data_IF_077010372508
#
_entry.id   IF_077010372508
#
_cell.length_a   1.000
_cell.length_b   1.000
_cell.length_c   1.000
_cell.angle_alpha   90.00
_cell.angle_beta   90.00
_cell.angle_gamma   90.00
#
_symmetry.space_group_name_H-M   'P 1'
#
loop_
_entity.id
_entity.type
_entity.pdbx_description
1 polymer ?
#
# COMPACT_ATOMS: atom_id res chain seq x y z
N UNK A 1 47.20 6.05 94.64
CA UNK A 1 46.44 6.84 94.64
C UNK A 1 45.92 7.36 93.11
N UNK A 2 45.43 6.06 92.50
CA UNK A 2 45.79 5.10 91.39
C UNK A 2 44.45 5.77 89.84
N UNK A 3 45.08 6.20 88.80
CA UNK A 3 44.44 6.38 87.86
C UNK A 3 44.49 5.23 86.83
N UNK A 4 43.59 4.12 87.54
CA UNK A 4 43.59 3.26 85.57
C UNK A 4 43.01 3.98 84.79
N UNK A 5 43.78 3.83 83.51
CA UNK A 5 43.90 3.66 81.74
C UNK A 5 43.11 2.88 81.78
N UNK A 6 42.19 3.33 80.74
CA UNK A 6 41.40 2.20 79.69
C UNK A 6 41.61 2.94 78.72
N UNK A 7 42.12 2.01 77.69
CA UNK A 7 42.23 2.07 76.22
C UNK A 7 41.11 0.90 76.05
N UNK A 8 40.44 2.06 74.74
CA UNK A 8 39.40 2.10 73.93
C UNK A 8 40.19 1.49 72.56
N UNK A 9 40.07 -0.13 72.32
CA UNK A 9 40.51 -0.48 70.70
C UNK A 9 39.25 0.04 70.14
N UNK A 10 39.31 0.93 69.07
CA UNK A 10 38.35 1.20 67.85
C UNK A 10 38.76 -0.05 66.80
N UNK A 11 37.48 -0.69 66.66
CA UNK A 11 38.11 -1.71 65.17
C UNK A 11 37.10 -1.18 64.38
N UNK A 12 37.40 -0.77 63.34
CA UNK A 12 37.27 -0.38 61.96
C UNK A 12 37.04 -1.08 61.33
N UNK A 13 35.48 -1.35 61.06
CA UNK A 13 35.00 -2.84 60.21
C UNK A 13 35.06 -1.86 58.49
N UNK A 14 35.63 -2.14 57.56
CA UNK A 14 36.00 -2.04 56.37
C UNK A 14 35.05 -2.59 55.28
N UNK A 15 33.96 -2.31 55.53
CA UNK A 15 32.79 -2.91 54.47
C UNK A 15 32.77 -2.72 52.68
N UNK A 16 33.97 -3.03 52.28
CA UNK A 16 34.03 -3.29 50.82
C UNK A 16 32.73 -3.47 50.17
N UNK A 17 31.92 -2.55 49.83
CA UNK A 17 30.55 -2.45 48.40
C UNK A 17 31.55 -2.80 47.07
N UNK A 18 31.12 -4.08 47.24
CA UNK A 18 31.35 -4.26 45.94
C UNK A 18 30.42 -3.89 44.76
N UNK A 19 30.58 -3.03 44.09
CA UNK A 19 29.85 -2.51 43.06
C UNK A 19 29.95 -3.57 42.02
N UNK A 20 28.57 -3.89 41.76
CA UNK A 20 28.41 -5.40 40.37
C UNK A 20 28.02 -4.32 39.66
N UNK A 21 28.81 -3.74 38.88
CA UNK A 21 27.86 -2.84 37.67
C UNK A 21 27.16 -4.06 36.76
N UNK A 22 25.92 -3.44 36.41
CA UNK A 22 25.13 -4.61 35.46
C UNK A 22 25.86 -4.60 34.30
N UNK A 23 26.32 -5.55 33.71
CA UNK A 23 26.75 -6.10 32.18
C UNK A 23 25.48 -5.65 31.49
N UNK A 24 25.80 -3.84 30.45
CA UNK A 24 25.19 -3.66 29.42
C UNK A 24 24.76 -5.10 28.77
N UNK A 25 24.00 -5.87 28.53
CA UNK A 25 23.39 -7.66 28.18
C UNK A 25 23.11 -6.13 26.28
N UNK A 26 24.49 -6.34 25.60
CA UNK A 26 24.16 -6.17 24.40
C UNK A 26 22.81 -6.37 23.61
N UNK A 27 21.92 -5.59 23.52
CA UNK A 27 20.57 -6.12 23.13
C UNK A 27 21.36 -6.70 21.48
N UNK A 28 21.01 -7.89 21.45
CA UNK A 28 20.92 -8.83 20.25
C UNK A 28 20.58 -7.65 18.78
N UNK A 29 20.67 -7.87 17.86
CA UNK A 29 20.64 -7.03 16.73
C UNK A 29 19.45 -7.32 16.10
N UNK A 30 18.57 -6.52 15.79
CA UNK A 30 17.18 -6.38 15.59
C UNK A 30 17.24 -7.26 13.99
N UNK A 31 16.34 -7.89 14.40
CA UNK A 31 15.79 -9.34 12.98
C UNK A 31 14.86 -8.44 12.06
N UNK A 32 15.46 -8.04 11.04
CA UNK A 32 14.51 -7.17 9.67
C UNK A 32 14.14 -8.69 8.57
N UNK A 33 12.64 -8.50 7.89
CA UNK A 33 12.64 -9.53 7.02
C UNK A 33 11.97 -8.40 6.48
N UNK A 34 12.13 -8.47 4.93
CA UNK A 34 12.05 -8.17 4.11
C UNK A 34 10.86 -8.51 2.82
N UNK A 35 10.23 -8.25 2.48
CA UNK A 35 9.12 -9.34 1.03
C UNK A 35 8.96 -8.19 0.29
N UNK A 36 9.10 -8.36 -0.52
CA UNK A 36 8.85 -7.57 -2.38
C UNK A 36 7.56 -7.98 -2.57
N UNK A 37 7.46 -7.53 -3.93
CA UNK A 37 6.07 -7.73 -4.65
C UNK A 37 5.50 -9.67 -4.68
N UNK A 38 4.39 -9.47 -3.79
CA UNK A 38 3.83 -11.06 -3.90
C UNK A 38 2.95 -11.15 -5.03
N UNK A 39 1.78 -10.41 -5.38
CA UNK A 39 0.71 -10.30 -6.30
C UNK A 39 0.11 -11.77 -6.18
N UNK A 40 -0.60 -11.57 -4.75
CA UNK A 40 -1.59 -13.20 -5.02
C UNK A 40 -0.95 -14.21 -5.07
N UNK A 41 0.28 -14.03 -4.78
CA UNK A 41 1.09 -15.98 -4.79
C UNK A 41 1.28 -16.29 -3.21
N UNK A 42 0.31 -16.79 -2.76
CA UNK A 42 0.31 -17.45 -1.32
C UNK A 42 1.03 -18.23 -1.15
N UNK A 43 1.39 -19.41 -2.07
CA UNK A 43 2.77 -20.53 -1.83
C UNK A 43 3.80 -20.10 -1.84
N UNK A 44 4.13 -19.01 -2.85
CA UNK A 44 5.12 -18.08 -3.37
C UNK A 44 5.22 -17.38 -1.79
N UNK A 45 4.68 -16.57 -1.25
CA UNK A 45 4.54 -16.02 0.50
C UNK A 45 4.93 -16.86 1.43
N UNK A 46 4.24 -18.13 1.71
CA UNK A 46 3.98 -19.09 2.53
C UNK A 46 5.41 -20.24 2.12
N UNK A 47 6.17 -19.85 1.66
CA UNK A 47 7.08 -20.91 1.46
C UNK A 47 8.67 -20.09 1.80
N UNK A 48 8.67 -18.75 1.27
CA UNK A 48 9.03 -18.17 1.90
C UNK A 48 9.79 -17.67 3.27
N UNK A 49 7.76 -17.17 4.18
CA UNK A 49 7.88 -17.14 5.74
C UNK A 49 8.62 -18.36 5.95
N UNK A 50 7.88 -19.41 5.78
CA UNK A 50 8.59 -20.53 6.38
C UNK A 50 10.22 -20.84 5.91
N UNK A 51 10.90 -20.67 5.21
CA UNK A 51 12.12 -20.56 4.33
C UNK A 51 13.17 -19.45 5.78
N UNK A 52 12.51 -18.31 6.05
CA UNK A 52 12.85 -17.43 7.18
C UNK A 52 12.68 -18.03 8.56
N UNK A 53 11.64 -18.63 8.74
CA UNK A 53 11.29 -19.48 10.27
C UNK A 53 10.43 -17.90 10.66
N UNK A 54 9.69 -17.21 9.93
CA UNK A 54 8.78 -16.33 10.99
C UNK A 54 7.55 -16.71 10.84
N UNK A 55 7.25 -18.24 10.01
CA UNK A 55 5.88 -18.75 10.14
C UNK A 55 6.38 -20.39 10.33
N UNK A 56 5.31 -21.26 11.11
CA UNK A 56 5.69 -22.46 10.77
C UNK A 56 4.46 -23.18 9.94
N UNK A 57 4.37 -24.55 9.63
CA UNK A 57 3.47 -25.11 8.82
C UNK A 57 2.00 -24.89 8.70
N UNK A 58 1.96 -24.03 10.06
CA UNK A 58 0.73 -24.34 9.95
C UNK A 58 0.10 -22.56 10.11
N UNK A 59 0.83 -22.19 9.14
CA UNK A 59 1.08 -20.75 8.90
C UNK A 59 1.20 -19.46 10.10
N UNK A 60 1.64 -20.02 11.62
CA UNK A 60 1.13 -19.39 12.87
C UNK A 60 2.46 -18.42 13.18
N UNK A 61 2.59 -17.62 13.71
CA UNK A 61 4.05 -16.59 13.62
C UNK A 61 5.14 -17.49 14.48
N UNK A 62 6.39 -17.08 14.24
CA UNK A 62 7.27 -18.08 15.11
C UNK A 62 8.04 -17.18 15.45
N UNK A 63 8.22 -16.01 13.98
CA UNK A 63 9.49 -15.53 13.95
C UNK A 63 9.73 -14.40 15.68
N UNK A 64 9.42 -14.69 16.49
CA UNK A 64 9.42 -14.07 17.74
C UNK A 64 9.55 -12.37 17.87
N UNK A 65 10.36 -11.95 17.96
CA UNK A 65 11.04 -10.20 18.33
C UNK A 65 11.16 -9.92 16.50
N UNK A 66 11.40 -10.27 16.05
CA UNK A 66 11.42 -10.02 14.38
C UNK A 66 10.94 -9.41 14.08
N UNK A 67 10.96 -8.56 12.84
CA UNK A 67 10.04 -7.67 12.20
C UNK A 67 10.12 -7.93 10.32
N UNK A 68 8.80 -8.22 9.97
CA UNK A 68 8.52 -8.67 8.93
C UNK A 68 7.98 -6.99 7.97
N UNK A 69 8.95 -6.73 7.15
CA UNK A 69 8.51 -5.46 6.52
C UNK A 69 7.98 -5.88 5.35
N UNK A 70 6.85 -5.85 4.61
CA UNK A 70 6.25 -6.18 3.17
C UNK A 70 5.82 -4.43 2.68
N UNK A 71 6.92 -4.58 1.57
CA UNK A 71 6.86 -3.26 0.18
C UNK A 71 5.72 -2.77 -0.34
N UNK A 72 4.88 -3.57 -0.44
CA UNK A 72 3.33 -3.34 -1.61
C UNK A 72 3.27 -4.24 -2.66
N UNK A 73 2.67 -4.20 -3.30
CA UNK A 73 1.93 -4.91 -4.71
C UNK A 73 1.81 -6.31 -3.90
N UNK A 74 1.07 -7.04 -2.85
CA UNK A 74 0.79 -7.96 -2.28
C UNK A 74 -0.60 -8.46 -2.89
N UNK A 75 -1.09 -7.56 -3.93
CA UNK A 75 -2.66 -7.35 -4.53
C UNK A 75 -2.44 -7.53 -6.32
N UNK A 76 -3.40 -8.31 -6.41
CA UNK A 76 -3.69 -7.95 -8.17
C UNK A 76 -2.86 -9.40 -9.01
N UNK A 77 -3.26 -9.41 -9.95
CA UNK A 77 -2.71 -10.47 -11.13
C UNK A 77 -2.58 -11.99 -10.98
N UNK A 78 -2.41 -12.37 -9.62
CA UNK A 78 -2.62 -13.79 -9.07
C UNK A 78 -3.54 -13.72 -8.28
N UNK A 79 -4.32 -15.04 -8.63
CA UNK A 79 -5.24 -15.54 -8.17
C UNK A 79 -5.85 -15.41 -6.56
N UNK A 80 -4.92 -15.54 -5.84
CA UNK A 80 -4.81 -15.74 -4.20
C UNK A 80 -5.08 -14.52 -3.46
N UNK A 81 -5.62 -13.39 -4.17
CA UNK A 81 -5.34 -11.71 -3.27
C UNK A 81 -5.73 -12.04 -1.90
N UNK A 82 -7.27 -12.28 -2.02
CA UNK A 82 -8.01 -12.53 -0.54
C UNK A 82 -7.09 -13.57 0.42
N UNK A 83 -6.60 -14.57 -0.25
CA UNK A 83 -5.79 -15.79 1.10
C UNK A 83 -4.51 -14.96 1.32
N UNK A 84 -3.64 -13.88 0.20
CA UNK A 84 -2.73 -12.84 0.93
C UNK A 84 -3.18 -12.31 1.90
N UNK A 85 -4.01 -11.39 1.65
CA UNK A 85 -4.63 -10.35 2.65
C UNK A 85 -4.69 -10.73 3.89
N UNK A 86 -5.59 -12.21 3.95
CA UNK A 86 -6.11 -12.89 5.11
C UNK A 86 -4.93 -12.94 5.75
N UNK A 87 -3.60 -13.82 4.99
CA UNK A 87 -2.50 -14.14 6.08
C UNK A 87 -1.66 -12.85 6.99
N UNK A 88 -2.07 -11.59 5.66
CA UNK A 88 -0.70 -10.45 6.29
C UNK A 88 -1.56 -9.84 7.09
N UNK A 89 -3.16 -9.60 7.38
CA UNK A 89 -3.91 -9.43 8.43
C UNK A 89 -3.12 -10.15 9.90
N UNK A 90 -3.57 -11.33 10.00
CA UNK A 90 -3.44 -12.26 10.57
C UNK A 90 -1.62 -12.38 11.46
N UNK A 91 -0.89 -12.12 10.41
CA UNK A 91 0.59 -12.11 10.89
C UNK A 91 0.88 -10.36 11.63
N UNK A 92 0.27 -9.61 11.47
CA UNK A 92 0.61 -8.19 11.72
C UNK A 92 -0.05 -8.79 13.64
N UNK A 93 -1.24 -9.27 13.73
CA UNK A 93 -2.02 -9.27 15.21
C UNK A 93 -0.82 -10.30 15.52
N UNK A 94 -0.62 -11.22 15.18
CA UNK A 94 0.25 -12.43 15.71
C UNK A 94 1.83 -12.04 16.50
N UNK A 95 2.54 -11.30 15.18
CA UNK A 95 3.77 -10.77 15.59
C UNK A 95 3.66 -10.01 16.56
N UNK A 96 2.71 -8.67 17.12
CA UNK A 96 2.81 -8.03 17.96
C UNK A 96 2.15 -8.74 19.53
N UNK A 97 1.47 -10.08 19.35
CA UNK A 97 1.43 -10.75 20.49
C UNK A 97 2.55 -10.93 20.95
N UNK A 98 3.61 -11.83 20.00
CA UNK A 98 4.87 -12.27 20.12
C UNK A 98 5.90 -11.02 20.57
N UNK A 99 5.72 -9.78 20.66
CA UNK A 99 6.69 -9.04 20.91
C UNK A 99 7.49 -8.61 20.06
N UNK A 100 7.32 -9.24 18.61
CA UNK A 100 7.66 -9.18 17.12
C UNK A 100 6.72 -7.98 16.42
N UNK A 101 6.80 -7.85 15.32
CA UNK A 101 6.12 -6.99 14.32
C UNK A 101 5.67 -7.00 12.69
N UNK A 102 4.89 -7.33 12.52
CA UNK A 102 4.90 -7.28 10.84
C UNK A 102 3.72 -6.51 10.27
N UNK A 103 4.34 -5.71 9.20
CA UNK A 103 4.26 -4.25 8.72
C UNK A 103 3.66 -4.94 6.83
N UNK A 104 2.74 -4.23 6.42
CA UNK A 104 2.74 -4.15 5.23
C UNK A 104 2.67 -2.55 4.51
N UNK A 105 3.03 -2.51 3.27
CA UNK A 105 2.64 -1.04 2.98
C UNK A 105 2.07 -0.71 1.76
N UNK A 106 1.60 0.16 1.18
CA UNK A 106 1.07 0.30 0.19
C UNK A 106 1.71 0.39 -1.42
N UNK A 107 1.49 -0.66 -2.01
CA UNK A 107 2.26 -0.53 -3.09
C UNK A 107 1.30 0.28 -4.13
N UNK A 108 1.88 0.53 -5.85
CA UNK A 108 0.73 1.17 -6.46
C UNK A 108 -0.81 0.15 -6.61
N UNK A 109 -0.42 -1.04 -6.54
CA UNK A 109 -1.61 -2.18 -6.90
C UNK A 109 -3.00 -2.60 -6.03
N UNK A 110 -2.54 -2.37 -4.48
CA UNK A 110 -3.31 -1.75 -3.58
C UNK A 110 -3.73 -0.60 -3.51
N UNK A 111 -3.05 1.03 -4.04
CA UNK A 111 -3.58 1.91 -4.31
C UNK A 111 -4.72 1.84 -5.40
N UNK A 112 -4.53 1.51 -6.54
CA UNK A 112 -5.32 1.51 -7.75
C UNK A 112 -6.51 0.79 -7.16
N UNK A 113 -6.48 -0.35 -6.31
CA UNK A 113 -8.09 -0.56 -6.25
C UNK A 113 -8.77 0.12 -4.93
N UNK A 114 -8.08 0.89 -4.21
CA UNK A 114 -8.59 1.81 -3.67
C UNK A 114 -9.56 2.78 -4.49
N UNK A 115 -8.60 3.44 -5.41
CA UNK A 115 -9.10 4.70 -5.85
C UNK A 115 -10.50 3.93 -7.01
N UNK A 116 -10.44 2.68 -7.27
CA UNK A 116 -11.16 2.23 -8.23
C UNK A 116 -10.61 2.08 -9.69
N UNK A 117 -9.48 1.86 -9.88
CA UNK A 117 -8.98 1.21 -10.87
C UNK A 117 -8.49 -0.30 -10.69
N UNK A 118 -9.46 -0.90 -11.37
CA UNK A 118 -9.38 -2.32 -11.38
C UNK A 118 -8.73 -3.06 -12.56
N UNK A 119 -7.94 -2.65 -13.53
CA UNK A 119 -7.43 -3.22 -14.72
C UNK A 119 -6.35 -4.33 -14.27
N UNK A 120 -6.25 -4.73 -13.62
CA UNK A 120 -4.96 -5.52 -13.12
C UNK A 120 -5.51 -6.99 -12.07
N UNK A 121 -7.03 -6.76 -11.61
CA UNK A 121 -7.86 -7.48 -11.27
C UNK A 121 -8.68 -8.49 -11.97
N UNK A 122 -8.08 -9.81 -12.45
CA UNK A 122 -8.66 -11.05 -12.61
C UNK A 122 -10.14 -11.68 -12.03
N UNK A 123 -10.54 -12.24 -13.02
CA UNK A 123 -12.02 -12.74 -13.07
C UNK A 123 -11.98 -13.84 -12.02
N UNK A 124 -11.08 -14.52 -11.84
CA UNK A 124 -10.30 -15.29 -10.79
C UNK A 124 -10.17 -14.61 -9.47
N UNK A 125 -9.74 -13.71 -9.28
CA UNK A 125 -9.55 -12.51 -8.38
C UNK A 125 -10.86 -12.71 -7.81
N UNK A 126 -11.59 -11.93 -8.58
CA UNK A 126 -13.24 -11.49 -8.20
C UNK A 126 -13.76 -12.54 -7.60
N UNK A 127 -13.98 -13.79 -7.99
CA UNK A 127 -14.36 -15.50 -7.88
C UNK A 127 -13.99 -15.67 -6.23
N UNK A 128 -12.55 -15.17 -6.00
CA UNK A 128 -12.59 -15.72 -4.79
C UNK A 128 -13.81 -14.89 -3.29
N UNK A 129 -13.94 -13.94 -3.65
CA UNK A 129 -14.76 -12.82 -2.91
C UNK A 129 -16.51 -13.22 -3.26
N UNK A 130 -16.61 -14.43 -3.97
CA UNK A 130 -18.27 -14.97 -4.74
C UNK A 130 -18.43 -15.73 -3.13
N UNK A 131 -19.72 -15.73 -3.42
CA UNK A 131 -20.81 -16.22 -2.23
C UNK A 131 -21.83 -17.19 -3.12
N UNK A 132 -22.26 -17.98 -2.03
CA UNK A 132 -23.78 -18.41 -2.69
C UNK A 132 -24.81 -17.02 -3.20
N UNK A 133 -24.76 -15.75 -2.76
CA UNK A 133 -25.72 -15.20 -3.24
C UNK A 133 -24.96 -14.23 -4.29
N UNK A 134 -23.97 -13.93 -4.97
CA UNK A 134 -23.12 -13.18 -5.44
C UNK A 134 -24.26 -12.97 -6.93
N UNK A 135 -25.40 -14.16 -7.70
CA UNK A 135 -25.84 -13.82 -8.68
C UNK A 135 -26.66 -12.57 -8.48
N UNK A 136 -27.32 -12.80 -6.73
CA UNK A 136 -28.48 -12.42 -6.85
C UNK A 136 -27.95 -10.17 -6.06
N UNK A 137 -26.65 -10.44 -6.11
CA UNK A 137 -26.24 -9.07 -5.31
C UNK A 137 -26.12 -8.72 -7.57
N UNK A 138 -25.43 -9.35 -7.80
CA UNK A 138 -25.30 -8.87 -9.45
C UNK A 138 -26.64 -8.55 -9.68
N UNK A 139 -27.58 -9.51 -10.08
CA UNK A 139 -28.51 -8.85 -10.37
C UNK A 139 -29.56 -7.45 -10.05
N UNK A 140 -29.22 -7.13 -8.49
CA UNK A 140 -29.64 -6.04 -7.88
C UNK A 140 -28.89 -5.29 -8.28
N UNK A 141 -27.45 -5.19 -8.32
CA UNK A 141 -26.46 -4.16 -8.91
C UNK A 141 -27.21 -3.59 -10.11
N UNK A 142 -27.28 -4.71 -11.40
CA UNK A 142 -27.70 -4.40 -12.58
C UNK A 142 -29.02 -3.62 -12.62
N UNK A 143 -29.87 -3.65 -11.59
CA UNK A 143 -31.16 -3.09 -11.48
C UNK A 143 -31.20 -2.28 -11.17
N UNK A 144 -29.95 -1.57 -9.79
CA UNK A 144 -29.93 0.12 -9.67
C UNK A 144 -29.24 0.54 -10.52
N UNK A 145 -28.01 0.15 -11.26
CA UNK A 145 -27.34 0.74 -12.48
C UNK A 145 -28.41 1.62 -13.68
N UNK A 146 -29.51 0.44 -13.94
CA UNK A 146 -30.45 0.51 -14.81
C UNK A 146 -31.62 1.75 -14.07
N UNK A 147 -31.78 1.77 -13.49
CA UNK A 147 -32.70 3.00 -12.59
C UNK A 147 -31.91 4.13 -12.44
N UNK A 148 -30.47 4.50 -12.16
CA UNK A 148 -29.92 5.38 -12.77
C UNK A 148 -29.56 6.24 -14.05
N UNK A 149 -29.56 4.95 -14.91
CA UNK A 149 -29.49 4.89 -16.19
C UNK A 149 -30.72 5.76 -16.74
N UNK A 150 -31.76 5.61 -16.25
CA UNK A 150 -33.07 5.93 -17.27
C UNK A 150 -33.38 6.75 -16.52
N UNK A 151 -32.92 7.47 -14.93
CA UNK A 151 -33.44 8.60 -14.26
C UNK A 151 -32.38 9.85 -14.88
N UNK A 152 -31.13 9.40 -15.79
CA UNK A 152 -30.21 10.61 -16.19
C UNK A 152 -30.42 10.60 -17.55
N UNK A 153 -30.74 9.59 -18.53
CA UNK A 153 -31.80 9.76 -19.22
C UNK A 153 -32.48 10.68 -19.63
N UNK A 154 -33.36 10.88 -18.38
CA UNK A 154 -34.95 11.81 -18.91
C UNK A 154 -34.63 13.30 -18.42
N UNK A 155 -33.06 13.55 -18.05
CA UNK A 155 -32.81 15.06 -17.91
C UNK A 155 -32.76 15.79 -19.20
N UNK A 156 -33.09 14.99 -20.26
CA UNK A 156 -33.21 15.69 -21.55
C UNK A 156 -31.54 16.27 -22.59
N UNK A 157 -30.47 16.18 -21.81
CA UNK A 157 -29.37 16.67 -21.88
C UNK A 157 -28.81 15.36 -22.08
N UNK A 158 -27.35 15.72 -23.21
CA UNK A 158 -26.90 14.79 -23.85
C UNK A 158 -26.00 13.47 -22.37
N UNK A 159 -26.55 11.93 -23.17
CA UNK A 159 -26.56 11.32 -21.95
C UNK A 159 -25.33 10.84 -22.19
N UNK A 160 -24.63 10.59 -21.19
CA UNK A 160 -22.99 10.34 -20.84
C UNK A 160 -23.19 8.63 -21.43
N UNK A 161 -21.90 7.68 -22.27
CA UNK A 161 -21.51 6.55 -22.57
C UNK A 161 -21.96 5.59 -21.02
N UNK A 162 -21.35 6.35 -19.97
CA UNK A 162 -21.61 5.52 -18.71
C UNK A 162 -23.18 4.86 -17.95
N UNK A 163 -24.45 5.69 -19.21
CA UNK A 163 -25.78 5.03 -18.43
C UNK A 163 -25.97 4.36 -19.96
N UNK A 164 -25.40 4.15 -21.11
CA UNK A 164 -25.97 3.62 -22.19
C UNK A 164 -25.68 2.22 -22.39
N UNK A 165 -25.06 1.99 -21.28
CA UNK A 165 -24.78 0.47 -21.57
C UNK A 165 -25.96 -0.76 -21.96
N UNK A 166 -25.60 -1.78 -22.13
CA UNK A 166 -26.16 -3.24 -22.33
C UNK A 166 -26.28 -3.61 -21.11
N UNK A 167 -26.96 -5.09 -20.83
CA UNK A 167 -26.69 -5.45 -19.75
C UNK A 167 -25.90 -6.70 -20.22
N UNK A 168 -25.74 -7.01 -20.92
CA UNK A 168 -24.70 -7.75 -21.64
C UNK A 168 -23.08 -7.40 -21.65
N UNK A 169 -23.34 -5.84 -22.19
CA UNK A 169 -22.05 -4.95 -22.08
C UNK A 169 -21.61 -5.35 -20.60
N UNK A 170 -22.03 -5.07 -19.90
CA UNK A 170 -22.34 -4.21 -17.94
C UNK A 170 -22.40 -5.81 -17.33
N UNK A 171 -22.65 -6.62 -17.59
CA UNK A 171 -21.85 -8.31 -16.85
C UNK A 171 -20.87 -8.88 -17.58
N UNK A 172 -20.45 -8.46 -18.61
CA UNK A 172 -19.28 -8.65 -19.16
C UNK A 172 -17.82 -8.39 -18.04
N UNK A 173 -17.92 -6.84 -17.99
CA UNK A 173 -17.49 -5.91 -17.16
C UNK A 173 -17.71 -5.90 -15.52
N UNK A 174 -18.69 -6.91 -14.99
CA UNK A 174 -19.25 -7.02 -14.25
C UNK A 174 -19.60 -8.73 -13.46
N UNK A 175 -18.18 -9.40 -13.24
CA UNK A 175 -18.12 -10.95 -12.77
C UNK A 175 -18.70 -11.12 -12.02
N UNK A 176 -18.99 -12.32 -11.39
CA UNK A 176 -19.12 -13.00 -9.75
C UNK A 176 -18.26 -12.19 -9.09
N UNK A 177 -18.52 -11.93 -7.77
CA UNK A 177 -18.07 -11.34 -6.49
C UNK A 177 -17.30 -10.28 -7.09
N UNK A 178 -17.61 -9.46 -8.74
CA UNK A 178 -17.07 -7.65 -8.11
C UNK A 178 -17.82 -7.23 -6.94
N UNK A 179 -19.52 -7.19 -6.78
CA UNK A 179 -20.30 -6.60 -6.19
C UNK A 179 -19.21 -6.94 -4.23
N UNK A 180 -19.13 -7.88 -4.54
CA UNK A 180 -18.72 -8.15 -3.03
C UNK A 180 -16.70 -7.77 -2.80
N UNK A 181 -16.53 -8.10 -4.08
CA UNK A 181 -14.60 -7.24 -3.95
C UNK A 181 -14.72 -5.72 -3.80
N UNK A 182 -15.99 -4.62 -4.48
CA UNK A 182 -15.93 -3.77 -4.40
C UNK A 182 -16.22 -2.98 -3.24
N UNK A 183 -17.23 -3.90 -2.31
CA UNK A 183 -17.43 -3.50 -0.80
C UNK A 183 -16.64 -3.96 0.02
N UNK A 184 -15.73 -5.03 0.05
CA UNK A 184 -14.72 -5.33 0.72
C UNK A 184 -13.54 -4.46 0.99
N UNK A 185 -13.29 -3.39 -0.39
CA UNK A 185 -12.23 -2.94 0.02
C UNK A 185 -12.51 -1.15 -0.40
N UNK A 186 -14.19 -1.53 -0.06
CA UNK A 186 -15.04 0.09 0.61
C UNK A 186 -14.75 0.65 1.63
N UNK A 187 -14.21 1.67 2.06
CA UNK A 187 -13.67 2.54 3.35
C UNK A 187 -14.62 1.54 4.79
N UNK A 188 -15.62 1.26 4.58
CA UNK A 188 -16.22 0.36 5.03
C UNK A 188 -16.06 -1.03 5.44
N UNK A 189 -15.80 -1.60 4.33
CA UNK A 189 -14.96 -3.13 3.97
C UNK A 189 -13.83 -3.61 4.83
N UNK A 190 -13.82 -4.80 4.86
CA UNK A 190 -12.96 -5.53 6.14
C UNK A 190 -11.29 -4.97 5.85
N UNK A 191 -11.00 -5.18 3.85
CA UNK A 191 -10.03 -5.07 3.59
C UNK A 191 -9.46 -3.54 3.23
N UNK A 192 -10.90 -2.88 2.93
CA UNK A 192 -10.83 -1.31 2.68
C UNK A 192 -9.97 -0.32 3.81
N UNK A 193 -10.47 -1.10 5.39
CA UNK A 193 -10.22 -0.37 6.38
C UNK A 193 -8.80 -0.35 7.12
N UNK A 194 -8.81 -2.24 6.49
CA UNK A 194 -7.01 -2.53 6.52
C UNK A 194 -5.77 -1.38 6.00
N UNK A 195 -6.34 -1.17 4.41
CA UNK A 195 -5.33 -0.81 3.37
C UNK A 195 -5.28 0.50 3.77
N UNK A 196 -6.85 1.78 4.47
CA UNK A 196 -6.42 2.86 4.37
C UNK A 196 -5.66 3.50 5.39
N UNK A 197 -5.58 2.18 6.46
CA UNK A 197 -4.86 2.30 7.91
C UNK A 197 -2.96 2.27 7.46
N UNK A 198 -2.51 2.33 6.33
CA UNK A 198 -1.37 1.85 5.95
C UNK A 198 -0.36 2.61 5.23
N UNK A 199 0.88 2.92 5.52
CA UNK A 199 1.53 3.70 4.66
C UNK A 199 2.03 3.35 4.05
N UNK A 200 2.51 3.99 2.25
CA UNK A 200 3.75 3.73 1.73
C UNK A 200 4.97 3.67 1.76
N UNK A 201 5.41 4.27 2.92
CA UNK A 201 6.33 4.81 3.28
C UNK A 201 6.77 4.66 4.37
N UNK A 202 7.90 3.87 5.21
CA UNK A 202 8.54 3.75 6.96
C UNK A 202 9.81 3.79 6.71
N UNK A 203 10.26 4.59 7.88
CA UNK A 203 12.03 3.65 8.09
C UNK A 203 11.80 2.98 9.33
N UNK A 204 12.99 2.00 9.28
CA UNK A 204 13.18 1.24 10.82
C UNK A 204 14.71 0.80 10.46
N UNK A 205 15.73 1.03 11.68
CA UNK A 205 16.93 0.85 11.69
C UNK A 205 17.86 1.59 10.63
N UNK A 206 17.32 2.49 10.05
CA UNK A 206 17.88 3.21 8.68
C UNK A 206 17.64 2.75 7.64
N UNK A 207 16.83 2.07 7.59
CA UNK A 207 16.55 1.67 5.98
C UNK A 207 15.51 2.30 5.98
N UNK A 208 14.88 2.38 4.75
CA UNK A 208 13.65 3.05 4.21
C UNK A 208 13.28 2.37 3.45
N UNK A 209 12.18 1.82 3.63
CA UNK A 209 11.25 0.59 3.13
C UNK A 209 9.76 1.52 2.95
N UNK A 210 9.87 0.67 1.14
CA UNK A 210 8.67 1.88 0.25
C UNK A 210 8.46 0.42 -0.96
N UNK A 211 7.44 0.70 -1.65
CA UNK A 211 7.03 -0.24 -2.58
C UNK A 211 8.35 0.62 -4.00
N UNK A 212 8.00 1.67 -4.35
CA UNK A 212 9.14 1.87 -5.56
C UNK A 212 10.58 2.64 -5.33
N UNK A 213 10.02 3.79 -5.29
CA UNK A 213 11.14 4.95 -4.95
C UNK A 213 10.88 6.23 -4.98
N UNK A 214 11.69 7.21 -4.75
CA UNK A 214 11.80 8.87 -4.84
C UNK A 214 12.45 9.32 -5.90
N UNK A 215 12.02 9.56 -6.62
CA UNK A 215 12.83 11.03 -7.70
C UNK A 215 13.55 11.71 -7.29
N UNK A 216 15.03 12.26 -6.61
CA UNK A 216 15.65 13.16 -5.93
C UNK A 216 15.28 14.56 -6.13
N UNK A 217 15.31 14.95 -6.94
CA UNK A 217 14.72 16.28 -7.65
C UNK A 217 12.95 16.65 -7.23
N UNK A 218 12.17 15.41 -6.60
CA UNK A 218 10.88 15.54 -5.91
C UNK A 218 10.72 15.16 -4.93
N UNK A 219 11.87 15.10 -4.21
CA UNK A 219 11.97 14.17 -2.79
C UNK A 219 11.58 15.18 -2.00
N UNK A 220 10.43 15.08 -1.03
CA UNK A 220 9.82 16.01 -0.17
C UNK A 220 10.86 16.51 1.15
N UNK A 221 10.33 17.27 1.55
CA UNK A 221 11.31 17.45 3.03
C UNK A 221 11.20 16.47 3.80
N UNK A 222 9.80 15.67 4.47
CA UNK A 222 10.21 14.77 4.81
C UNK A 222 9.23 13.20 4.41
N UNK A 223 9.60 12.37 4.45
CA UNK A 223 9.00 11.11 4.00
C UNK A 223 7.58 10.98 4.67
N UNK A 224 7.25 11.39 5.84
CA UNK A 224 6.00 11.51 6.25
C UNK A 224 4.88 12.37 4.92
N UNK A 225 5.38 13.36 4.49
CA UNK A 225 4.42 14.19 3.64
C UNK A 225 4.07 13.19 2.35
N UNK A 226 5.16 12.09 1.71
CA UNK A 226 4.65 10.97 1.31
C UNK A 226 3.29 10.36 1.67
N UNK A 227 2.97 9.98 2.93
CA UNK A 227 1.95 9.31 3.42
C UNK A 227 0.72 10.32 3.47
N UNK A 228 0.99 11.35 3.85
CA UNK A 228 -0.27 12.29 4.17
C UNK A 228 -0.61 12.68 2.73
N UNK A 229 0.36 12.30 1.70
CA UNK A 229 -0.37 13.04 0.08
C UNK A 229 -1.14 11.94 -0.29
N UNK A 230 -0.77 11.02 -0.39
CA UNK A 230 -1.53 9.25 -1.07
C UNK A 230 -2.77 9.00 0.16
N UNK A 231 -2.62 9.87 1.21
CA UNK A 231 -3.97 9.26 2.54
C UNK A 231 -5.30 10.77 1.68
N UNK A 232 -4.60 11.82 1.50
CA UNK A 232 -5.38 12.92 1.07
C UNK A 232 -5.95 12.54 -0.36
N UNK A 233 -5.49 11.81 -1.57
CA UNK A 233 -5.29 11.79 -2.54
C UNK A 233 -6.77 10.65 -2.40
N UNK A 234 -6.78 9.06 -1.56
CA UNK A 234 -7.20 8.14 -1.17
C UNK A 234 -8.86 8.61 -0.84
N UNK A 235 -8.70 9.78 0.08
CA UNK A 235 -9.94 10.42 0.87
C UNK A 235 -10.42 11.38 -0.19
N UNK A 236 -10.40 11.83 -0.88
CA UNK A 236 -10.90 12.79 -2.49
C UNK A 236 -11.62 11.63 -2.73
N UNK A 237 -11.07 10.69 -3.39
CA UNK A 237 -11.71 10.19 -3.99
C UNK A 237 -12.86 9.59 -3.58
N UNK A 238 -12.58 8.67 -2.28
CA UNK A 238 -14.14 7.94 -1.13
C UNK A 238 -14.76 9.20 -1.11
N UNK A 239 -14.79 10.31 -1.03
CA UNK A 239 -15.78 11.58 -0.97
C UNK A 239 -16.43 11.83 -1.99
N UNK A 240 -15.28 12.09 -3.12
CA UNK A 240 -15.97 12.55 -4.47
C UNK A 240 -17.39 10.87 -5.06
N UNK A 241 -16.77 9.95 -4.55
CA UNK A 241 -17.79 8.65 -5.06
C UNK A 241 -18.54 8.66 -4.09
N UNK A 242 -18.95 8.66 -3.15
CA UNK A 242 -19.98 9.07 -1.88
C UNK A 242 -20.59 10.12 -2.14
N UNK A 243 -20.52 11.05 -2.45
CA UNK A 243 -21.11 12.45 -3.12
C UNK A 243 -22.21 12.22 -4.53
N UNK A 244 -21.26 11.76 -5.29
CA UNK A 244 -22.04 11.08 -6.36
C UNK A 244 -23.11 9.96 -6.31
N UNK A 245 -22.94 9.37 -5.52
CA UNK A 245 -23.76 7.73 -4.74
C UNK A 245 -24.96 8.68 -4.60
N UNK A 246 -24.71 9.83 -3.37
CA UNK A 246 -25.90 10.61 -2.47
C UNK A 246 -26.78 11.08 -3.95
N UNK A 247 -26.20 12.40 -4.61
CA UNK A 247 -26.55 12.52 -6.13
C UNK A 247 -27.59 11.74 -7.04
N UNK A 248 -27.16 10.62 -7.11
CA UNK A 248 -27.71 9.54 -7.66
C UNK A 248 -26.95 9.79 -8.69
N UNK A 249 -26.18 9.95 -9.09
CA UNK A 249 -25.08 10.48 -10.33
C UNK A 249 -24.22 8.50 -10.69
N UNK A 250 -23.96 8.23 -9.36
CA UNK A 250 -23.19 7.18 -9.44
C UNK A 250 -23.79 5.77 -8.62
N UNK A 251 -23.08 4.70 -8.99
CA UNK A 251 -23.64 3.17 -8.08
C UNK A 251 -22.35 2.49 -7.14
N UNK A 252 -21.95 1.98 -6.17
CA UNK A 252 -20.49 1.02 -6.20
C UNK A 252 -19.93 0.82 -6.79
N UNK A 253 -20.36 0.40 -7.32
CA UNK A 253 -19.91 -0.87 -8.89
C UNK A 253 -19.64 -0.10 -9.61
N UNK A 254 -19.25 1.48 -10.04
CA UNK A 254 -18.91 1.91 -10.57
C UNK A 254 -16.99 1.83 -10.72
N UNK A 255 -16.97 1.71 -11.76
CA UNK A 255 -15.25 1.89 -11.91
C UNK A 255 -14.56 3.10 -12.59
N UNK A 256 -12.69 3.64 -11.86
CA UNK A 256 -12.46 4.74 -12.43
C UNK A 256 -12.78 5.52 -13.60
N UNK A 257 -12.70 4.58 -14.17
CA UNK A 257 -13.30 4.99 -15.86
C UNK A 257 -14.79 5.77 -15.99
N UNK A 258 -15.78 5.09 -15.40
CA UNK A 258 -16.86 5.69 -15.19
C UNK A 258 -17.24 6.76 -14.38
N UNK A 259 -16.57 6.62 -13.00
CA UNK A 259 -16.44 7.93 -12.14
C UNK A 259 -15.95 9.11 -13.00
N UNK A 260 -14.92 8.97 -13.62
CA UNK A 260 -14.25 10.16 -14.44
C UNK A 260 -15.11 10.55 -15.26
N UNK A 261 -15.65 9.46 -16.39
CA UNK A 261 -16.61 10.11 -17.23
C UNK A 261 -17.99 11.06 -16.72
N UNK A 262 -18.57 10.32 -15.21
CA UNK A 262 -19.34 11.67 -14.69
C UNK A 262 -18.65 12.86 -13.93
N UNK A 263 -17.48 12.98 -13.65
CA UNK A 263 -16.85 13.63 -13.22
C UNK A 263 -17.11 14.93 -14.35
N UNK A 264 -16.16 14.70 -15.84
CA UNK A 264 -16.42 15.38 -16.71
C UNK A 264 -17.74 15.98 -17.54
N UNK A 265 -18.99 14.91 -17.25
CA UNK A 265 -20.22 15.23 -17.61
C UNK A 265 -20.73 16.03 -17.03
N UNK A 266 -20.98 16.35 -15.61
CA UNK A 266 -21.26 17.19 -14.65
C UNK A 266 -20.47 18.53 -14.84
N UNK A 267 -19.22 18.83 -15.15
CA UNK A 267 -18.59 19.73 -15.45
C UNK A 267 -19.20 20.23 -16.46
N UNK A 268 -19.28 19.27 -17.94
CA UNK A 268 -19.98 20.10 -19.35
C UNK A 268 -21.21 20.23 -18.97
N UNK A 269 -22.00 19.99 -18.91
CA UNK A 269 -23.06 20.40 -18.24
C UNK A 269 -23.48 21.27 -17.44
N UNK A 270 -22.51 21.99 -16.61
CA UNK A 270 -22.86 22.85 -15.81
C UNK A 270 -22.25 24.09 -16.43
N UNK A 271 -20.88 23.85 -17.57
CA UNK A 271 -20.42 25.01 -18.13
C UNK A 271 -21.37 25.22 -19.83
N UNK A 272 -22.03 24.10 -20.45
CA UNK A 272 -23.57 24.55 -20.98
C UNK A 272 -24.38 25.38 -20.48
N UNK A 273 -24.59 25.63 -19.25
CA UNK A 273 -25.71 25.76 -19.04
C UNK A 273 -25.46 27.65 -18.29
N UNK A 274 -24.00 27.71 -17.96
CA UNK A 274 -23.42 29.19 -17.74
C UNK A 274 -23.34 29.75 -19.21
N UNK A 275 -22.72 29.28 -20.20
CA UNK A 275 -23.18 29.73 -21.65
C UNK A 275 -24.17 30.02 -22.01
N UNK A 276 -25.01 29.17 -21.95
CA UNK A 276 -26.46 29.63 -22.63
C UNK A 276 -27.19 30.52 -21.73
N UNK A 277 -27.43 30.35 -20.16
CA UNK A 277 -27.72 31.85 -19.68
C UNK A 277 -27.44 33.22 -19.81
N UNK A 278 -25.51 33.00 -20.13
CA UNK A 278 -24.76 34.29 -20.84
C UNK A 278 -24.99 34.84 -22.30
N UNK A 279 -25.79 33.98 -23.11
CA UNK A 279 -25.79 34.13 -24.48
C UNK A 279 -27.29 34.85 -24.25
N UNK A 280 -28.63 34.05 -23.30
CA UNK A 280 -29.24 34.61 -23.19
C UNK A 280 -29.74 36.16 -22.60
N UNK A 281 -28.52 36.58 -22.26
CA UNK A 281 -28.69 37.92 -21.17
C UNK A 281 -28.72 37.65 -19.80
N UNK A 282 -29.40 36.49 -19.46
CA UNK A 282 -30.25 35.89 -18.55
C UNK A 282 -28.72 36.16 -17.30
N UNK A 283 -29.39 35.97 -16.10
CA UNK A 283 -28.29 35.63 -14.86
C UNK A 283 -28.61 34.13 -14.63
N UNK A 284 -26.97 33.71 -14.53
CA UNK A 284 -26.94 31.96 -14.53
C UNK A 284 -28.10 31.42 -12.91
N UNK A 285 -29.15 30.72 -13.47
CA UNK A 285 -29.76 30.21 -12.36
C UNK A 285 -28.55 28.95 -11.98
N UNK A 286 -28.19 29.24 -10.47
CA UNK A 286 -27.14 28.04 -10.32
C UNK A 286 -28.40 27.20 -8.80
N UNK A 287 -29.09 27.68 -8.89
CA UNK A 287 -29.72 26.20 -8.02
C UNK A 287 -29.94 25.09 -8.52
N UNK A 288 -29.63 24.76 -9.88
CA UNK A 288 -29.32 23.04 -10.14
C UNK A 288 -27.44 22.73 -10.06
N UNK A 289 -26.68 23.45 -9.33
CA UNK A 289 -25.28 23.63 -9.81
C UNK A 289 -25.08 23.04 -8.09
N UNK A 290 -24.55 21.71 -8.23
CA UNK A 290 -23.92 21.82 -7.11
C UNK A 290 -22.36 22.05 -7.30
N UNK A 291 -21.70 23.43 -6.64
CA UNK A 291 -20.71 24.06 -6.73
C UNK A 291 -19.87 23.09 -5.79
N UNK A 292 -19.79 22.01 -4.89
CA UNK A 292 -19.13 21.11 -4.30
C UNK A 292 -19.03 20.14 -5.09
N UNK A 293 -19.85 19.27 -5.37
CA UNK A 293 -18.97 18.45 -6.28
C UNK A 293 -18.50 18.92 -7.49
N UNK A 294 -18.91 19.87 -7.85
CA UNK A 294 -17.93 20.35 -9.26
C UNK A 294 -16.35 20.75 -8.99
N UNK A 295 -16.62 21.51 -7.94
CA UNK A 295 -14.73 21.13 -7.16
C UNK A 295 -13.87 19.91 -7.32
N UNK A 296 -14.86 19.31 -6.54
CA UNK A 296 -14.22 17.54 -6.40
C UNK A 296 -14.28 16.94 -7.58
N UNK A 297 -15.09 17.09 -8.66
CA UNK A 297 -15.14 16.53 -10.13
C UNK A 297 -13.42 17.41 -10.82
N UNK A 298 -13.34 18.46 -10.69
CA UNK A 298 -12.39 19.17 -11.07
C UNK A 298 -10.76 18.65 -10.43
N UNK A 299 -10.85 18.80 -9.18
CA UNK A 299 -9.70 17.91 -8.94
C UNK A 299 -9.76 16.29 -9.18
N UNK A 300 -10.80 15.49 -9.18
CA UNK A 300 -10.36 14.14 -9.57
C UNK A 300 -10.02 14.10 -10.89
N UNK A 301 -10.66 14.85 -11.67
CA UNK A 301 -10.36 14.53 -13.07
C UNK A 301 -8.64 15.12 -13.63
N UNK A 302 -7.76 15.78 -12.32
CA UNK A 302 -6.56 15.93 -12.38
C UNK A 302 -5.89 14.64 -11.56
N UNK A 303 -6.26 13.76 -11.82
CA UNK A 303 -5.70 12.31 -11.31
C UNK A 303 -4.31 11.40 -11.88
N UNK A 304 -3.74 11.69 -13.20
CA UNK A 304 -2.65 11.54 -13.95
C UNK A 304 -1.77 12.38 -13.58
N UNK A 305 -1.72 13.51 -12.17
CA UNK A 305 -1.22 14.18 -11.74
C UNK A 305 -0.85 13.70 -10.14
N UNK A 306 -1.56 12.77 -9.90
CA UNK A 306 -1.45 12.44 -8.35
C UNK A 306 0.01 11.21 -8.27
N UNK A 307 0.26 11.28 -6.77
CA UNK A 307 1.04 10.39 -6.33
C UNK A 307 0.96 8.70 -6.74
N UNK A 308 -0.87 8.52 -6.46
CA UNK A 308 -1.23 7.24 -6.87
C UNK A 308 -1.03 6.36 -8.15
N UNK A 309 -1.19 7.59 -9.27
CA UNK A 309 -1.40 6.99 -10.67
C UNK A 309 0.09 7.35 -11.62
N UNK A 310 0.68 8.62 -10.90
CA UNK A 310 1.42 9.21 -12.06
C UNK A 310 2.81 8.31 -12.08
N UNK A 311 3.51 8.16 -13.25
CA UNK A 311 4.41 7.22 -13.12
C UNK A 311 6.07 8.01 -12.68
N UNK A 312 5.87 9.09 -12.52
CA UNK A 312 7.39 9.62 -12.41
C UNK A 312 7.54 9.67 -10.84
N UNK A 313 5.92 9.52 -9.99
CA UNK A 313 6.17 9.53 -9.17
C UNK A 313 6.17 8.95 -7.67
N UNK A 314 6.60 8.78 -6.68
CA UNK A 314 7.36 8.17 -5.37
C UNK A 314 6.68 6.63 -5.28
N UNK A 315 5.61 6.06 -5.79
CA UNK A 315 4.81 5.09 -5.88
C UNK A 315 5.19 4.23 -6.87
N UNK A 316 5.60 5.20 -8.22
CA UNK A 316 5.79 4.57 -9.25
C UNK A 316 7.10 4.42 -10.14
N UNK A 317 7.87 5.09 -9.55
CA UNK A 317 9.36 5.54 -9.49
C UNK A 317 10.17 4.45 -10.13
N UNK A 318 10.83 4.12 -11.01
CA UNK A 318 11.94 3.20 -11.34
C UNK A 318 13.20 3.39 -11.20
N UNK A 319 13.72 4.45 -11.20
CA UNK A 319 14.92 5.45 -11.33
C UNK A 319 16.17 4.33 -9.91
N UNK A 320 15.83 3.65 -9.07
CA UNK A 320 16.50 2.56 -8.36
C UNK A 320 17.06 1.75 -9.00
N UNK A 321 15.92 1.15 -10.07
CA UNK A 321 16.65 -0.17 -10.79
C UNK A 321 16.75 0.30 -12.12
N UNK A 322 16.45 1.68 -12.88
CA UNK A 322 17.10 1.71 -14.17
C UNK A 322 18.31 2.89 -14.22
N UNK A 323 18.26 3.85 -13.47
CA UNK A 323 19.44 4.81 -13.53
C UNK A 323 20.40 3.88 -13.41
N UNK A 324 21.51 4.34 -14.16
CA UNK A 324 22.85 4.08 -14.32
C UNK A 324 23.44 3.88 -12.79
N UNK A 325 24.14 2.62 -12.38
CA UNK A 325 24.45 2.03 -11.36
C UNK A 325 25.73 2.86 -11.06
N UNK A 326 25.92 3.77 -9.59
CA UNK A 326 27.27 3.93 -9.01
C UNK A 326 27.53 3.75 -7.76
N UNK A 327 28.50 3.54 -7.19
CA UNK A 327 29.48 2.67 -6.45
C UNK A 327 29.30 3.88 -4.96
N UNK A 328 29.78 5.02 -5.72
CA UNK A 328 29.49 6.48 -4.73
C UNK A 328 27.98 6.77 -4.41
N UNK A 329 27.07 6.46 -4.67
CA UNK A 329 25.74 6.20 -4.11
C UNK A 329 24.83 7.15 -5.13
N UNK A 330 25.25 7.82 -6.39
CA UNK A 330 24.85 8.65 -7.19
C UNK A 330 24.36 9.98 -6.37
N UNK A 331 22.73 10.33 -7.13
CA UNK A 331 21.59 10.80 -6.33
C UNK A 331 21.40 10.71 -5.47
N UNK A 332 21.04 9.46 -4.77
CA UNK A 332 20.84 9.02 -3.38
C UNK A 332 21.82 9.01 -2.97
N UNK A 333 22.75 9.36 -2.39
CA UNK A 333 23.12 9.39 -1.50
C UNK A 333 23.25 10.56 -0.93
N UNK A 334 22.85 11.87 -1.06
CA UNK A 334 22.33 12.93 -0.68
C UNK A 334 20.99 13.00 -0.06
N UNK A 335 20.25 12.22 -0.74
CA UNK A 335 18.89 11.91 -0.29
C UNK A 335 18.82 11.13 0.99
N UNK A 336 19.34 10.12 0.93
CA UNK A 336 19.28 9.33 2.25
C UNK A 336 20.17 10.21 3.63
N UNK A 337 21.13 11.18 3.33
CA UNK A 337 22.04 11.72 4.31
C UNK A 337 20.86 13.04 4.63
N UNK A 338 19.68 13.67 4.02
CA UNK A 338 18.79 14.27 4.14
C UNK A 338 18.07 13.65 5.50
N UNK A 339 17.31 12.22 4.99
CA UNK A 339 16.37 11.61 5.92
C UNK A 339 17.10 10.62 6.96
N UNK A 340 18.82 11.36 7.30
CA UNK A 340 19.18 10.13 8.35
C UNK A 340 19.11 9.11 8.31
N UNK A 341 18.82 8.40 6.42
CA UNK A 341 18.75 7.04 6.46
C UNK A 341 20.32 6.64 5.93
N UNK A 342 20.19 4.99 5.94
CA UNK A 342 21.22 4.43 5.03
C UNK A 342 21.01 3.90 3.90
N UNK A 343 19.74 2.98 3.65
CA UNK A 343 19.77 2.60 2.61
C UNK A 343 18.26 2.35 2.31
N UNK A 344 17.83 2.33 0.60
CA UNK A 344 16.08 2.14 0.18
C UNK A 344 15.74 0.60 0.48
N UNK A 345 15.00 -0.31 1.00
CA UNK A 345 14.87 -1.52 0.74
C UNK A 345 13.46 -0.92 -0.19
N UNK A 346 13.05 -1.57 -2.03
CA UNK A 346 12.34 -1.20 -2.58
C UNK A 346 11.57 -2.93 -3.17
N UNK A 347 10.36 -2.88 -3.66
CA UNK A 347 10.50 -3.69 -4.60
C UNK A 347 9.71 -3.19 -6.36
N UNK A 348 8.64 -3.39 -6.65
CA UNK A 348 8.28 -2.65 -7.58
C UNK A 348 8.77 -3.17 -8.98
N UNK A 349 9.82 -3.45 -9.15
CA UNK A 349 10.71 -3.72 -10.31
C UNK A 349 11.09 -5.28 -10.72
N UNK A 350 10.58 -6.27 -11.01
CA UNK A 350 11.10 -7.10 -11.07
C UNK A 350 12.69 -6.97 -11.41
N UNK A 351 13.63 -7.99 -10.61
CA UNK A 351 15.06 -8.12 -10.99
C UNK A 351 14.94 -9.28 -12.19
N UNK A 352 15.30 -9.01 -14.10
CA UNK A 352 15.89 -10.23 -14.90
C UNK A 352 17.08 -10.46 -14.46
N UNK A 353 17.60 -10.78 -13.24
CA UNK A 353 18.29 -11.83 -12.89
C UNK A 353 17.87 -12.68 -11.61
N UNK A 354 16.35 -12.49 -11.44
CA UNK A 354 15.66 -12.90 -10.13
C UNK A 354 15.86 -13.44 -9.34
N UNK A 355 16.84 -12.17 -8.60
CA UNK A 355 18.05 -12.30 -7.57
C UNK A 355 17.43 -11.00 -7.09
N UNK A 356 17.47 -10.73 -5.57
CA UNK A 356 17.60 -9.31 -4.70
C UNK A 356 19.40 -8.73 -5.26
N UNK A 357 18.99 -7.29 -5.57
CA UNK A 357 20.29 -6.79 -6.17
C UNK A 357 20.37 -5.61 -5.25
N UNK A 358 22.11 -5.41 -5.12
CA UNK A 358 22.33 -4.27 -4.61
C UNK A 358 22.77 -3.24 -5.54
N UNK A 359 22.26 -2.15 -5.11
CA UNK A 359 23.01 -0.97 -5.92
C UNK A 359 23.40 -0.01 -5.07
N UNK A 360 23.93 1.10 -5.89
CA UNK A 360 24.45 2.50 -5.31
C UNK A 360 25.43 2.48 -4.45
N UNK A 361 26.15 1.70 -4.42
CA UNK A 361 27.12 0.87 -2.85
C UNK A 361 26.85 0.96 -2.07
N UNK A 362 25.43 -0.23 -1.84
CA UNK A 362 24.72 -0.83 -0.49
C UNK A 362 23.42 0.09 -0.50
N UNK A 363 23.00 1.52 -1.19
CA UNK A 363 22.22 2.43 -0.76
C UNK A 363 21.03 2.16 -1.15
N UNK A 364 20.94 1.11 -2.08
CA UNK A 364 19.68 0.24 -2.91
C UNK A 364 19.67 -0.52 -2.84
N UNK A 365 18.85 -1.80 -2.42
CA UNK A 365 18.10 -2.54 -2.38
C UNK A 365 16.70 -3.20 -3.05
N UNK A 366 16.80 -4.03 -4.17
CA UNK A 366 15.89 -4.50 -4.72
C UNK A 366 15.05 -5.62 -4.39
N UNK A 367 14.36 -5.90 -4.08
CA UNK A 367 13.90 -6.91 -3.37
C UNK A 367 12.87 -7.79 -4.11
N UNK A 368 12.30 -7.33 -5.43
CA UNK A 368 11.16 -7.61 -6.33
C UNK A 368 12.24 -8.85 -7.12
N UNK A 369 11.58 -10.05 -6.80
CA UNK A 369 12.48 -11.45 -7.77
C UNK A 369 11.31 -12.18 -8.54
N UNK A 370 10.09 -11.23 -8.58
CA UNK A 370 8.94 -11.87 -9.60
C UNK A 370 8.09 -13.06 -8.86
N UNK A 371 7.72 -12.75 -7.67
CA UNK A 371 7.70 -13.75 -6.77
C UNK A 371 6.43 -15.17 -7.32
N UNK A 372 5.39 -13.99 -8.31
CA UNK A 372 4.44 -14.89 -8.85
C UNK A 372 5.01 -15.30 -9.88
N UNK A 373 5.60 -16.77 -9.86
CA UNK A 373 5.89 -17.24 -10.89
C UNK A 373 5.77 -17.21 -12.13
N UNK A 374 4.05 -17.98 -11.93
CA UNK A 374 3.16 -17.93 -13.80
C UNK A 374 3.12 -17.05 -14.69
N UNK A 375 3.57 -15.48 -13.40
CA UNK A 375 3.39 -14.18 -14.83
C UNK A 375 4.93 -13.68 -15.11
N UNK A 376 5.49 -13.47 -13.80
CA UNK A 376 7.35 -13.22 -13.92
C UNK A 376 8.35 -13.92 -13.94
N UNK A 377 8.17 -15.35 -14.09
CA UNK A 377 8.98 -16.33 -14.18
C UNK A 377 10.03 -16.18 -13.38
N UNK A 378 10.03 -15.68 -11.99
CA UNK A 378 11.01 -15.26 -11.34
C UNK A 378 11.05 -16.24 -10.09
N UNK A 379 11.41 -15.78 -8.60
CA UNK A 379 11.08 -17.20 -8.02
C UNK A 379 10.62 -16.04 -6.43
N UNK A 380 10.14 -17.18 -5.31
CA UNK A 380 10.20 -16.66 -4.34
C UNK A 380 11.47 -15.64 -3.44
N UNK A 381 11.48 -14.87 -2.68
CA UNK A 381 12.65 -14.41 -2.01
C UNK A 381 12.43 -13.11 -0.92
N UNK A 382 13.43 -13.42 0.18
CA UNK A 382 13.44 -12.11 1.21
C UNK A 382 14.88 -12.05 1.37
N UNK A 383 14.86 -10.79 1.79
CA UNK A 383 15.91 -10.20 2.66
C UNK A 383 15.96 -9.88 3.95
N UNK A 384 16.97 -10.13 4.27
CA UNK A 384 17.03 -10.13 6.14
C UNK A 384 18.28 -9.36 6.16
N UNK A 385 17.99 -8.31 7.44
CA UNK A 385 18.87 -7.15 7.80
C UNK A 385 19.22 -7.43 9.25
N UNK A 386 20.42 -7.75 9.99
CA UNK A 386 20.97 -7.91 10.76
C UNK A 386 21.70 -7.09 10.83
N UNK A 387 21.08 -5.71 11.99
CA UNK A 387 22.59 -5.23 11.94
C UNK A 387 22.42 -4.56 10.64
N UNK A 388 24.20 -4.65 10.37
CA UNK A 388 24.40 -3.75 8.79
C UNK A 388 24.88 -5.24 7.94
N UNK A 389 24.57 -6.65 9.06
CA UNK A 389 24.42 -7.72 7.95
C UNK A 389 23.88 -8.04 7.00
N UNK A 390 23.41 -8.02 5.82
CA UNK A 390 22.54 -8.45 4.72
C UNK A 390 22.75 -9.76 4.14
N UNK A 391 21.63 -10.41 3.69
CA UNK A 391 21.62 -11.87 3.37
C UNK A 391 19.86 -12.12 2.52
N UNK A 392 20.10 -12.83 1.40
CA UNK A 392 18.68 -12.60 0.75
C UNK A 392 18.62 -14.66 1.59
N UNK A 393 17.29 -14.83 1.31
CA UNK A 393 16.35 -16.04 1.31
C UNK A 393 15.83 -16.10 -0.12
N UNK A 394 16.52 -17.29 -0.25
CA UNK A 394 15.61 -18.27 -1.80
C UNK A 394 14.92 -19.53 -1.32
N UNK A 395 14.14 -20.05 -1.91
CA UNK A 395 13.61 -21.26 -1.68
C UNK A 395 14.79 -22.42 -2.14
N UNK A 396 15.80 -22.45 -2.38
CA UNK A 396 17.12 -23.10 -2.67
C UNK A 396 18.31 -22.74 -1.26
N UNK A 397 18.30 -21.76 -0.37
CA UNK A 397 19.04 -21.13 0.80
C UNK A 397 19.27 -19.98 1.04
N UNK A 398 20.15 -19.66 1.91
CA UNK A 398 20.63 -18.44 2.43
C UNK A 398 21.93 -17.85 1.61
N UNK A 399 22.22 -16.91 1.26
CA UNK A 399 22.79 -16.26 0.58
C UNK A 399 23.72 -14.61 1.04
N UNK A 400 24.77 -14.61 1.33
CA UNK A 400 25.34 -13.19 1.60
C UNK A 400 25.38 -12.05 0.46
N UNK A 401 25.01 -10.85 1.14
CA UNK A 401 25.07 -10.00 0.04
C UNK A 401 26.24 -9.11 0.36
N UNK A 402 26.72 -7.93 -0.42
CA UNK A 402 27.71 -7.22 -0.07
C UNK A 402 26.98 -5.81 0.56
#
# INVERSE_FOLDING_TARGET
MDLMRRASLLVTLLTGLLCVSPALTAQAPSRIIAIGDIHGSIDGLTTILKATGLIDGSHAWTGGKATLMQTGDYMDRGEQTRAVLDLLMALETQAATAGGRATSLLGNHEVMNLIGENRDVTREIYATFADANSEKRRAQAWDDYSALAKRNQQKGEPVPSVYAQTREAWLTTHPLGFAEYKEALSPKGKYGQWLRGKSMVTTVDGSIFMHAGIAPDQAPARLDDLNGQLKDEIRKMDRFVDDLIDEKLATREFTLQEILQVASNEIGLANARMAAAKQAGKEVDRSPINVSLLTQAEEVLKIDSWLSINAEKALWYRGLSTLKDDPAGGPFAALLQRYGAKRFVTGHTPQANRSITVRFGGRAILIDTGMLTAVYKGRPSALEISGDSLSAYYTDGKVGLP
#
